data_IF_391346211990
#
_entry.id   IF_391346211990
#
_cell.length_a   1.000
_cell.length_b   1.000
_cell.length_c   1.000
_cell.angle_alpha   90.00
_cell.angle_beta   90.00
_cell.angle_gamma   90.00
#
_symmetry.space_group_name_H-M   'P 1'
#
loop_
_entity.id
_entity.type
_entity.pdbx_description
1 polymer ?
#
# COMPACT_ATOMS: atom_id res chain seq x y z
N UNK A 1 34.01 40.20 -27.19
CA UNK A 1 33.17 39.52 -28.35
C UNK A 1 33.04 37.89 -28.38
N UNK A 2 32.27 37.15 -28.05
CA UNK A 2 31.20 37.56 -28.46
C UNK A 2 30.10 36.79 -27.66
N UNK A 3 28.88 36.80 -27.25
CA UNK A 3 27.66 36.05 -26.34
C UNK A 3 27.69 34.54 -26.73
N UNK A 4 27.14 33.38 -25.75
CA UNK A 4 26.43 33.95 -24.86
C UNK A 4 25.35 32.50 -24.88
N UNK A 5 24.81 31.74 -23.63
CA UNK A 5 23.21 31.36 -23.25
C UNK A 5 23.53 30.41 -22.20
N UNK A 6 22.49 30.51 -21.16
CA UNK A 6 22.29 30.43 -19.74
C UNK A 6 21.27 29.44 -20.20
N UNK A 7 21.61 28.05 -19.80
CA UNK A 7 20.73 27.05 -19.53
C UNK A 7 19.48 27.36 -18.51
N UNK A 8 18.43 27.57 -18.95
CA UNK A 8 16.98 27.70 -18.41
C UNK A 8 16.45 26.46 -17.66
N UNK A 9 15.48 26.69 -16.75
CA UNK A 9 15.26 25.81 -15.92
C UNK A 9 13.87 25.42 -17.07
N UNK A 10 13.65 23.90 -16.74
CA UNK A 10 12.82 23.05 -17.60
C UNK A 10 11.88 22.50 -16.62
N UNK A 11 10.50 23.62 -15.80
CA UNK A 11 9.70 23.23 -15.65
C UNK A 11 8.83 22.30 -16.30
N UNK A 12 7.80 21.36 -15.83
CA UNK A 12 6.80 21.14 -16.65
C UNK A 12 6.69 20.55 -18.05
N UNK A 13 8.33 20.45 -18.71
CA UNK A 13 8.10 20.53 -20.28
C UNK A 13 8.48 18.97 -21.09
N UNK A 14 9.01 18.39 -20.15
CA UNK A 14 9.36 16.89 -20.85
C UNK A 14 8.74 15.80 -21.11
N UNK A 15 7.33 16.21 -20.65
CA UNK A 15 6.52 15.13 -20.85
C UNK A 15 6.24 14.55 -22.35
N UNK A 16 6.06 13.50 -23.39
CA UNK A 16 5.57 14.03 -24.53
C UNK A 16 4.16 14.24 -24.50
N UNK A 17 3.69 14.63 -25.91
CA UNK A 17 2.49 14.90 -25.92
C UNK A 17 1.35 13.59 -25.58
N UNK A 18 1.42 12.30 -25.85
CA UNK A 18 0.87 11.03 -25.51
C UNK A 18 0.77 11.15 -23.68
N UNK A 19 2.03 11.24 -23.15
CA UNK A 19 2.13 11.44 -21.70
C UNK A 19 1.41 12.35 -20.55
N UNK A 20 1.64 13.45 -21.37
CA UNK A 20 0.43 14.82 -20.81
C UNK A 20 -1.13 14.18 -21.09
N UNK A 21 -1.28 13.61 -22.22
CA UNK A 21 -2.86 13.57 -22.95
C UNK A 21 -3.10 12.36 -21.87
N UNK A 22 -2.65 11.23 -21.44
CA UNK A 22 -2.83 10.38 -20.30
C UNK A 22 -2.88 11.00 -19.19
N UNK A 23 -1.84 11.73 -18.68
CA UNK A 23 -2.16 12.17 -17.25
C UNK A 23 -3.29 13.13 -17.16
N UNK A 24 -3.71 13.57 -17.76
CA UNK A 24 -4.36 14.54 -18.06
C UNK A 24 -5.88 14.12 -18.31
N UNK A 25 -6.32 12.91 -19.25
CA UNK A 25 -7.26 12.18 -19.29
C UNK A 25 -7.49 10.96 -17.89
N UNK A 26 -6.54 10.76 -17.26
CA UNK A 26 -6.60 10.03 -15.61
C UNK A 26 -6.92 11.02 -14.98
N UNK A 27 -6.62 12.34 -14.76
CA UNK A 27 -7.11 13.32 -13.66
C UNK A 27 -8.16 13.28 -13.67
N UNK A 28 -8.80 13.96 -15.47
CA UNK A 28 -10.23 14.28 -15.62
C UNK A 28 -11.26 12.99 -15.46
N UNK A 29 -10.74 11.82 -15.30
CA UNK A 29 -11.42 10.48 -15.91
C UNK A 29 -11.78 9.89 -14.16
N UNK A 30 -10.86 10.20 -13.35
CA UNK A 30 -10.92 10.36 -11.75
C UNK A 30 -11.51 11.37 -11.64
N UNK A 31 -11.47 12.65 -11.29
CA UNK A 31 -12.69 13.46 -11.17
C UNK A 31 -14.14 13.81 -11.68
N UNK A 32 -14.09 13.31 -12.87
CA UNK A 32 -15.70 13.03 -13.30
C UNK A 32 -16.02 11.49 -13.14
N UNK A 33 -15.49 10.71 -13.24
CA UNK A 33 -16.24 9.14 -12.22
C UNK A 33 -16.47 9.93 -10.22
N UNK A 34 -15.51 10.42 -9.93
CA UNK A 34 -15.80 10.89 -8.62
C UNK A 34 -17.00 12.03 -8.27
N UNK A 35 -17.25 12.80 -9.69
CA UNK A 35 -18.90 13.70 -10.02
C UNK A 35 -19.85 12.83 -9.64
N UNK A 36 -19.91 12.04 -10.48
CA UNK A 36 -20.96 10.67 -10.94
C UNK A 36 -21.40 10.12 -10.16
N UNK A 37 -20.25 9.27 -9.17
CA UNK A 37 -20.40 8.59 -7.92
C UNK A 37 -21.11 9.56 -6.86
N UNK A 38 -20.85 10.96 -6.68
CA UNK A 38 -21.22 11.73 -5.54
C UNK A 38 -22.68 12.19 -6.24
N UNK A 39 -23.06 12.65 -7.62
CA UNK A 39 -24.09 12.79 -8.13
C UNK A 39 -25.28 11.58 -8.13
N UNK A 40 -24.79 10.33 -7.95
CA UNK A 40 -25.41 8.87 -7.90
C UNK A 40 -25.75 8.72 -6.24
N UNK A 41 -25.01 9.07 -5.33
CA UNK A 41 -25.13 8.87 -4.14
C UNK A 41 -26.02 10.11 -3.88
N UNK A 42 -27.19 11.00 -4.38
CA UNK A 42 -28.03 11.71 -3.89
C UNK A 42 -27.88 12.89 -3.37
N UNK A 43 -26.28 13.49 -2.89
CA UNK A 43 -25.69 14.56 -1.72
C UNK A 43 -26.49 15.78 -2.48
N UNK A 44 -27.86 16.39 -2.56
CA UNK A 44 -28.68 17.07 -2.88
C UNK A 44 -29.07 17.75 -1.46
N UNK A 45 -28.64 18.88 -1.08
CA UNK A 45 -29.12 20.09 -0.61
C UNK A 45 -28.13 20.73 -0.13
N UNK A 46 -27.68 22.44 -0.09
CA UNK A 46 -28.73 23.14 -0.95
C UNK A 46 -28.55 24.52 -0.70
N UNK A 47 -28.83 25.90 -1.29
CA UNK A 47 -28.93 26.87 -1.17
C UNK A 47 -27.44 27.84 -1.23
N UNK A 48 -27.25 28.23 -2.12
CA UNK A 48 -26.69 29.81 -2.48
C UNK A 48 -27.37 30.62 -1.82
N UNK A 49 -27.54 31.70 -0.98
CA UNK A 49 -27.50 33.07 -0.89
C UNK A 49 -26.90 33.66 0.16
N UNK A 50 -26.44 34.88 -0.26
CA UNK A 50 -25.52 35.82 -0.65
C UNK A 50 -25.44 36.27 0.87
N UNK A 51 -23.79 36.56 2.00
CA UNK A 51 -23.80 37.43 3.37
C UNK A 51 -24.50 38.64 3.07
N UNK A 52 -24.57 39.28 4.33
CA UNK A 52 -23.47 39.58 4.95
C UNK A 52 -23.22 39.10 6.35
N UNK A 53 -21.92 39.79 6.42
CA UNK A 53 -20.92 39.70 7.91
C UNK A 53 -21.78 40.16 9.13
N UNK A 54 -21.04 38.84 10.38
CA UNK A 54 -20.69 39.54 11.94
C UNK A 54 -19.84 38.34 12.21
N UNK A 55 -19.49 38.81 13.45
CA UNK A 55 -18.45 38.54 14.25
C UNK A 55 -19.59 37.16 15.29
N UNK A 56 -18.71 35.88 15.45
CA UNK A 56 -19.13 35.44 16.79
C UNK A 56 -18.21 34.53 17.11
N UNK A 57 -17.29 34.28 17.78
CA UNK A 57 -16.60 33.64 18.17
C UNK A 57 -17.70 32.90 19.34
N UNK A 58 -17.84 31.60 18.94
CA UNK A 58 -17.67 29.76 20.44
C UNK A 58 -16.95 28.77 19.51
N UNK A 59 -16.43 28.32 20.11
CA UNK A 59 -15.43 27.07 19.97
C UNK A 59 -16.56 25.81 20.08
N UNK A 60 -15.87 25.10 19.09
CA UNK A 60 -16.71 23.35 18.95
C UNK A 60 -15.55 22.38 17.90
N UNK A 61 -14.47 21.80 18.90
CA UNK A 61 -13.96 21.03 18.48
C UNK A 61 -14.65 19.90 17.65
N UNK A 62 -13.59 20.21 16.24
CA UNK A 62 -14.12 19.22 15.17
C UNK A 62 -13.52 17.82 15.55
N UNK A 63 -14.18 16.83 15.10
CA UNK A 63 -14.03 15.82 15.85
C UNK A 63 -12.69 14.84 14.73
N UNK A 64 -11.45 14.41 16.04
CA UNK A 64 -9.95 14.57 14.91
C UNK A 64 -9.88 13.04 14.44
N UNK A 65 -9.90 13.18 13.24
CA UNK A 65 -9.81 11.64 12.02
C UNK A 65 -9.14 11.02 12.65
N UNK A 66 -9.01 10.02 12.14
CA UNK A 66 -7.92 8.52 12.85
C UNK A 66 -6.32 8.99 12.26
N UNK A 67 -6.38 10.06 10.70
CA UNK A 67 -5.09 10.30 10.25
C UNK A 67 -4.58 11.16 11.42
N UNK A 68 -5.11 11.96 12.25
CA UNK A 68 -4.57 13.14 13.24
C UNK A 68 -4.35 12.35 14.45
N UNK A 69 -4.87 11.47 15.19
CA UNK A 69 -4.35 10.25 16.00
C UNK A 69 -3.38 9.55 15.50
N UNK A 70 -3.13 8.97 14.58
CA UNK A 70 -1.69 8.42 13.73
C UNK A 70 -0.46 9.22 13.87
N UNK A 71 -0.86 10.53 13.40
CA UNK A 71 0.07 11.85 13.32
C UNK A 71 0.18 11.83 15.09
N UNK A 72 0.08 12.28 15.78
CA UNK A 72 0.49 12.27 17.80
C UNK A 72 1.14 11.14 18.08
N UNK A 73 0.98 10.27 17.28
CA UNK A 73 2.07 9.15 18.37
C UNK A 73 3.40 8.70 17.69
N UNK A 74 4.05 9.54 17.40
CA UNK A 74 5.53 9.80 16.67
C UNK A 74 6.44 10.47 17.24
N UNK A 75 6.62 10.54 18.27
CA UNK A 75 8.37 11.52 19.11
C UNK A 75 8.98 10.50 19.07
N UNK A 76 10.24 10.61 18.36
CA UNK A 76 11.24 10.28 19.04
C UNK A 76 12.11 8.69 18.80
N UNK A 77 12.07 8.29 17.11
CA UNK A 77 13.12 7.13 17.10
C UNK A 77 14.14 7.89 16.32
N UNK A 78 14.81 9.08 16.46
CA UNK A 78 16.20 9.59 16.48
C UNK A 78 16.60 10.06 17.29
N UNK A 79 17.85 8.54 17.53
CA UNK A 79 18.90 9.31 17.72
C UNK A 79 19.83 7.92 18.46
N UNK A 80 21.24 7.63 18.04
CA UNK A 80 21.85 6.47 19.05
C UNK A 80 21.73 5.21 18.13
N UNK A 81 22.58 5.04 17.12
CA UNK A 81 23.98 3.80 17.11
C UNK A 81 25.51 4.66 16.74
N UNK A 82 26.47 4.96 16.73
CA UNK A 82 27.54 5.08 16.62
C UNK A 82 28.18 3.85 16.31
N UNK A 83 29.18 3.62 15.32
CA UNK A 83 30.26 3.23 14.46
C UNK A 83 30.74 1.31 15.54
N UNK A 84 30.26 0.73 14.36
CA UNK A 84 31.73 -0.43 15.06
C UNK A 84 31.63 -1.43 13.37
N UNK A 85 32.47 -0.90 13.12
CA UNK A 85 33.30 -1.78 11.98
C UNK A 85 33.81 -3.26 12.20
N UNK A 86 32.94 -4.46 11.31
CA UNK A 86 33.46 -5.09 11.24
C UNK A 86 33.16 -6.00 9.83
N UNK A 87 34.10 -6.24 9.54
CA UNK A 87 34.33 -7.14 8.42
C UNK A 87 33.60 -8.17 8.14
N UNK A 88 32.83 -8.82 7.62
CA UNK A 88 32.48 -10.53 7.44
C UNK A 88 31.76 -10.66 6.02
N UNK A 89 32.73 -11.19 5.69
CA UNK A 89 32.39 -12.24 4.13
C UNK A 89 30.92 -12.18 3.82
N UNK A 90 30.62 -12.24 2.40
CA UNK A 90 29.66 -11.91 1.30
C UNK A 90 29.45 -13.75 1.30
N UNK A 91 28.47 -14.31 1.86
CA UNK A 91 27.64 -15.48 1.65
C UNK A 91 26.49 -14.76 0.51
N UNK A 92 26.25 -15.78 -0.67
CA UNK A 92 25.31 -15.11 -1.44
C UNK A 92 24.19 -16.10 -0.78
N UNK A 93 23.12 -15.48 -0.81
CA UNK A 93 22.03 -16.37 -0.55
C UNK A 93 21.28 -17.43 -1.07
N UNK A 94 21.43 -18.69 -0.71
CA UNK A 94 20.99 -19.57 -1.58
C UNK A 94 18.90 -19.69 -2.35
N UNK A 95 19.10 -19.61 -3.68
CA UNK A 95 18.42 -19.76 -4.21
C UNK A 95 17.81 -20.63 -4.08
N UNK A 96 15.94 -20.39 -3.55
CA UNK A 96 15.21 -21.30 -3.73
C UNK A 96 14.48 -21.47 -5.24
N UNK A 97 14.35 -22.64 -6.02
CA UNK A 97 14.14 -22.92 -7.13
C UNK A 97 13.10 -22.26 -7.81
N UNK A 98 13.64 -21.28 -9.02
CA UNK A 98 12.80 -20.68 -9.49
C UNK A 98 11.22 -21.32 -10.85
N UNK A 99 11.56 -22.59 -10.26
CA UNK A 99 10.47 -23.29 -11.06
C UNK A 99 9.20 -23.33 -10.49
N UNK A 100 8.85 -22.73 -9.45
CA UNK A 100 7.63 -22.77 -8.87
C UNK A 100 6.67 -21.14 -9.40
N UNK A 101 7.46 -20.44 -9.93
CA UNK A 101 7.17 -18.92 -10.52
C UNK A 101 6.18 -18.95 -12.19
N UNK A 102 6.59 -19.88 -12.76
CA UNK A 102 6.47 -20.20 -14.14
C UNK A 102 5.01 -21.01 -13.91
N UNK A 103 5.03 -22.08 -13.10
CA UNK A 103 3.64 -22.49 -12.79
C UNK A 103 2.55 -21.21 -12.47
N UNK A 104 2.86 -20.57 -11.55
CA UNK A 104 1.53 -19.74 -10.81
C UNK A 104 1.45 -18.38 -12.00
N UNK A 105 2.56 -18.03 -12.77
CA UNK A 105 2.07 -17.48 -14.06
C UNK A 105 1.21 -17.83 -14.92
N UNK A 106 1.37 -19.40 -15.21
CA UNK A 106 0.75 -19.97 -16.20
C UNK A 106 -0.91 -20.14 -15.93
N UNK A 107 -0.64 -20.57 -14.28
CA UNK A 107 -2.48 -20.79 -13.48
C UNK A 107 -3.52 -19.78 -14.02
N UNK A 108 -2.55 -18.14 -13.97
CA UNK A 108 -3.15 -17.04 -14.54
C UNK A 108 -3.86 -16.84 -15.49
N UNK A 109 -3.00 -17.27 -16.73
CA UNK A 109 -3.15 -17.21 -18.34
C UNK A 109 -4.24 -17.38 -18.69
N UNK A 110 -5.62 -17.88 -18.24
CA UNK A 110 -6.12 -18.91 -18.40
C UNK A 110 -8.17 -17.61 -17.65
N UNK A 111 -7.39 -17.00 -16.79
CA UNK A 111 -8.42 -16.39 -15.63
C UNK A 111 -8.82 -15.19 -16.46
N UNK A 112 -9.68 -14.23 -15.44
CA UNK A 112 -9.86 -12.53 -15.62
C UNK A 112 -9.00 -12.09 -15.41
N UNK A 113 -7.73 -12.26 -15.35
CA UNK A 113 -6.60 -11.89 -14.50
C UNK A 113 -5.35 -11.83 -15.09
N UNK A 114 -5.69 -12.43 -16.17
CA UNK A 114 -4.22 -13.23 -17.38
C UNK A 114 -3.14 -11.76 -17.62
N UNK A 115 -4.16 -11.01 -17.86
CA UNK A 115 -3.57 -9.53 -18.16
C UNK A 115 -2.15 -9.02 -17.11
N UNK A 116 -2.35 -9.57 -15.69
CA UNK A 116 -1.41 -9.72 -14.72
C UNK A 116 0.04 -10.43 -14.43
N UNK A 117 0.00 -11.71 -15.43
CA UNK A 117 0.86 -12.61 -14.89
C UNK A 117 2.04 -12.26 -15.61
N UNK A 118 2.58 -11.72 -16.88
CA UNK A 118 3.76 -10.97 -16.60
C UNK A 118 4.20 -9.92 -15.86
N UNK A 119 3.40 -9.33 -15.49
CA UNK A 119 3.65 -8.25 -14.43
C UNK A 119 3.86 -8.95 -13.07
N UNK A 120 3.28 -10.04 -12.53
CA UNK A 120 3.57 -10.56 -11.42
C UNK A 120 4.59 -10.96 -11.53
N UNK A 121 4.74 -12.19 -12.53
CA UNK A 121 6.31 -13.08 -12.94
C UNK A 121 7.96 -12.18 -12.92
N UNK A 122 7.57 -10.82 -13.61
CA UNK A 122 8.30 -9.92 -13.48
C UNK A 122 8.85 -9.39 -11.48
N UNK A 123 8.13 -8.94 -11.40
CA UNK A 123 7.66 -8.77 -10.18
C UNK A 123 8.56 -9.48 -8.94
N UNK A 124 8.21 -10.91 -9.23
CA UNK A 124 8.22 -11.85 -8.26
C UNK A 124 9.96 -12.25 -8.50
N UNK A 125 10.42 -12.36 -10.14
CA UNK A 125 12.18 -12.00 -10.22
C UNK A 125 12.84 -11.19 -9.75
N UNK A 126 12.03 -10.19 -9.47
CA UNK A 126 12.89 -9.25 -9.32
C UNK A 126 13.15 -9.07 -7.69
N UNK A 127 12.23 -9.53 -6.62
CA UNK A 127 11.80 -8.95 -5.25
C UNK A 127 12.70 -10.84 -4.71
N UNK A 128 12.43 -11.72 -5.37
CA UNK A 128 12.44 -13.01 -4.72
C UNK A 128 11.03 -13.43 -4.08
N UNK A 129 9.98 -12.79 -3.88
CA UNK A 129 8.57 -13.36 -3.47
C UNK A 129 7.44 -13.90 -4.38
N UNK A 130 7.34 -15.05 -4.10
CA UNK A 130 6.73 -16.10 -5.03
C UNK A 130 5.53 -15.41 -6.00
N UNK A 131 5.60 -15.69 -7.44
CA UNK A 131 4.46 -14.70 -8.09
C UNK A 131 2.89 -15.45 -7.28
N UNK A 132 2.96 -16.37 -7.12
CA UNK A 132 1.26 -16.95 -6.36
C UNK A 132 1.33 -16.33 -5.11
N UNK A 133 2.42 -16.01 -4.29
CA UNK A 133 2.11 -15.25 -3.48
C UNK A 133 1.97 -13.88 -3.85
N UNK A 134 2.69 -13.13 -4.58
CA UNK A 134 1.59 -11.85 -4.93
C UNK A 134 0.08 -11.49 -5.55
N UNK A 135 0.62 -12.81 -6.45
CA UNK A 135 -1.31 -12.65 -7.09
C UNK A 135 -2.25 -12.73 -5.63
N UNK A 136 -1.99 -13.57 -4.88
CA UNK A 136 -2.44 -14.06 -3.29
C UNK A 136 -2.97 -12.42 -2.70
N UNK A 137 -1.98 -11.63 -2.26
CA UNK A 137 -2.07 -10.29 -2.11
C UNK A 137 -2.71 -9.84 -2.69
N UNK A 138 -2.71 -9.64 -4.05
CA UNK A 138 -3.76 -8.57 -4.87
C UNK A 138 -4.92 -9.00 -4.66
N UNK A 139 -5.19 -10.35 -4.77
CA UNK A 139 -6.51 -11.13 -4.69
C UNK A 139 -7.50 -10.29 -3.64
N UNK A 140 -6.74 -10.31 -2.12
CA UNK A 140 -7.17 -10.40 -1.11
C UNK A 140 -7.31 -8.23 -0.95
N UNK A 141 -6.81 -8.06 -1.73
CA UNK A 141 -6.91 -6.61 -1.47
C UNK A 141 -7.61 -5.72 -2.53
N UNK A 142 -6.93 -6.03 -3.78
CA UNK A 142 -7.94 -5.41 -4.87
C UNK A 142 -9.67 -5.58 -4.63
N UNK A 143 -10.57 -4.39 -5.09
CA UNK A 143 -11.79 -5.00 -5.38
C UNK A 143 -11.99 -5.56 -6.80
N UNK A 144 -13.11 -6.45 -6.57
CA UNK A 144 -13.08 -7.39 -8.06
C UNK A 144 -14.93 -7.52 -8.58
N UNK A 145 -14.48 -6.84 -10.01
CA UNK A 145 -15.30 -6.91 -10.40
C UNK A 145 -16.41 -7.97 -10.94
N UNK A 146 -17.50 -8.18 -11.81
CA UNK A 146 -18.36 -8.68 -12.29
C UNK A 146 -17.25 -10.14 -12.93
N UNK A 147 -17.49 -11.20 -12.58
CA UNK A 147 -16.35 -12.43 -12.87
C UNK A 147 -15.18 -12.64 -12.36
N UNK A 148 -14.95 -11.49 -11.21
CA UNK A 148 -13.50 -11.82 -10.34
C UNK A 148 -12.53 -11.21 -11.06
N UNK A 149 -12.50 -10.19 -12.34
CA UNK A 149 -11.50 -9.57 -12.43
C UNK A 149 -11.13 -8.05 -11.70
N UNK A 150 -9.91 -8.17 -11.00
CA UNK A 150 -9.01 -7.12 -10.17
C UNK A 150 -9.47 -5.60 -11.14
N UNK A 151 -9.88 -5.10 -10.18
CA UNK A 151 -10.40 -3.34 -10.58
C UNK A 151 -8.72 -2.04 -10.31
N UNK A 152 -7.90 -1.98 -11.07
CA UNK A 152 -7.06 -1.14 -10.58
C UNK A 152 -7.20 0.26 -10.29
N UNK A 153 -8.71 0.51 -10.46
CA UNK A 153 -9.06 1.82 -9.62
C UNK A 153 -10.07 1.54 -8.43
N UNK A 154 -9.91 0.67 -7.64
CA UNK A 154 -10.15 0.06 -6.39
C UNK A 154 -9.87 1.46 -5.52
N UNK A 155 -10.62 1.68 -4.43
CA UNK A 155 -10.65 2.91 -3.73
C UNK A 155 -11.37 1.91 -2.24
N UNK A 156 -10.98 2.57 -1.38
CA UNK A 156 -11.74 2.44 0.25
C UNK A 156 -12.51 3.94 0.30
N UNK A 157 -13.73 3.98 0.32
CA UNK A 157 -14.44 5.09 0.97
C UNK A 157 -13.87 5.50 2.69
N UNK A 158 -13.08 4.54 3.37
CA UNK A 158 -13.25 4.73 4.37
C UNK A 158 -11.60 5.56 4.77
N UNK A 159 -10.61 5.63 3.63
CA UNK A 159 -9.26 5.46 4.22
C UNK A 159 -8.36 6.26 2.47
N UNK A 160 -7.29 6.33 2.65
CA UNK A 160 -6.67 6.58 1.15
C UNK A 160 -6.29 6.34 0.77
N UNK A 161 -6.70 4.60 0.90
CA UNK A 161 -6.27 3.29 0.03
C UNK A 161 -6.91 2.88 -1.11
N UNK A 162 -5.69 2.95 -1.97
CA UNK A 162 -6.03 3.04 -3.33
C UNK A 162 -5.21 1.70 -4.12
N UNK A 163 -5.90 1.51 -5.73
CA UNK A 163 -5.32 0.41 -6.41
C UNK A 163 -5.46 -0.95 -6.43
N UNK A 164 -4.50 -1.38 -6.64
CA UNK A 164 -5.07 -3.18 -6.50
C UNK A 164 -3.60 -4.05 -5.48
N UNK A 165 -3.13 -3.00 -5.02
CA UNK A 165 -2.75 -3.32 -3.24
C UNK A 165 -3.01 -2.36 -2.40
N UNK A 166 -4.39 -1.21 -2.61
CA UNK A 166 -4.51 -0.20 -1.64
C UNK A 166 -4.02 0.24 -0.66
N UNK A 167 -2.57 0.30 -1.50
CA UNK A 167 -2.02 1.39 -0.32
C UNK A 167 -2.22 2.65 -0.31
N UNK A 168 -1.83 3.41 0.92
CA UNK A 168 -2.02 4.25 1.76
C UNK A 168 -1.61 5.07 1.26
N UNK A 169 -1.76 6.78 1.47
CA UNK A 169 -1.03 7.62 0.74
C UNK A 169 0.63 7.56 1.54
N UNK A 170 0.95 7.64 2.85
CA UNK A 170 2.14 7.69 3.51
C UNK A 170 2.85 6.48 2.96
N UNK A 171 2.34 5.13 3.37
CA UNK A 171 2.94 4.13 2.57
C UNK A 171 3.72 3.76 1.01
N UNK A 172 2.67 4.46 0.48
CA UNK A 172 3.29 4.28 -1.00
C UNK A 172 4.04 5.64 -1.35
N UNK A 173 4.12 6.90 -0.56
CA UNK A 173 5.64 7.58 -0.80
C UNK A 173 6.17 7.32 -0.04
N UNK A 174 6.32 6.33 1.44
CA UNK A 174 7.33 5.65 1.80
C UNK A 174 7.95 4.75 0.82
N UNK A 175 7.09 3.81 -0.08
CA UNK A 175 7.96 3.22 -0.87
C UNK A 175 8.49 3.54 -2.23
N UNK A 176 8.55 5.24 -2.14
CA UNK A 176 8.44 5.90 -3.27
C UNK A 176 10.23 6.74 -3.14
N UNK A 177 9.95 6.99 -1.98
CA UNK A 177 11.69 7.79 -0.88
C UNK A 177 12.28 6.65 -0.68
N UNK A 178 12.37 4.97 -0.25
CA UNK A 178 13.13 4.26 -0.24
C UNK A 178 13.76 3.55 -1.50
N UNK A 179 14.97 3.91 -1.55
CA UNK A 179 16.39 3.89 -2.35
C UNK A 179 16.15 1.78 -2.40
N UNK A 180 16.51 1.76 -3.90
CA UNK A 180 16.14 0.40 -4.95
C UNK A 180 14.58 -0.02 -4.91
N UNK A 181 13.28 0.97 -4.36
CA UNK A 181 12.14 0.39 -4.93
C UNK A 181 11.93 0.45 -6.13
N UNK A 182 11.00 0.06 -7.35
CA UNK A 182 10.57 0.31 -8.04
C UNK A 182 10.29 1.80 -8.30
N UNK A 183 9.13 1.87 -7.30
CA UNK A 183 8.45 3.11 -6.87
C UNK A 183 9.42 4.69 -6.79
N UNK A 184 10.64 4.34 -6.27
CA UNK A 184 11.30 5.14 -6.01
C UNK A 184 12.53 5.43 -7.21
N UNK A 185 12.81 4.32 -8.22
CA UNK A 185 13.50 4.86 -9.49
C UNK A 185 12.66 5.33 -10.58
N UNK A 186 11.15 5.33 -10.36
CA UNK A 186 10.09 6.41 -11.02
C UNK A 186 10.55 7.56 -10.56
N UNK A 187 10.23 7.53 -8.99
CA UNK A 187 10.45 8.71 -8.77
C UNK A 187 12.00 10.00 -8.91
N UNK A 188 12.51 9.32 -9.18
CA UNK A 188 14.12 9.08 -9.06
C UNK A 188 14.12 9.73 -10.64
N UNK A 189 13.92 9.00 -11.75
CA UNK A 189 13.35 9.11 -13.23
C UNK A 189 12.31 10.53 -13.51
N UNK A 190 11.39 10.66 -13.14
CA UNK A 190 10.35 12.04 -13.28
C UNK A 190 11.13 12.78 -12.27
N UNK A 191 11.97 13.14 -11.31
CA UNK A 191 12.31 14.56 -10.93
C UNK A 191 11.50 14.84 -9.22
N UNK A 192 10.79 13.59 -9.53
CA UNK A 192 9.70 13.81 -8.51
C UNK A 192 10.51 14.01 -6.63
N UNK A 193 12.06 13.82 -6.39
CA UNK A 193 12.63 13.93 -5.26
C UNK A 193 13.52 14.70 -4.97
N UNK A 194 13.63 15.69 -3.64
CA UNK A 194 14.23 16.20 -3.59
C UNK A 194 15.74 15.85 -3.17
N UNK A 195 16.53 16.84 -2.45
CA UNK A 195 17.79 16.57 -2.44
C UNK A 195 18.13 16.22 -1.25
N UNK A 196 16.74 15.69 -0.33
CA UNK A 196 16.70 14.34 0.88
C UNK A 196 16.35 13.30 0.74
N UNK A 197 16.18 12.87 -0.60
CA UNK A 197 15.33 11.50 -1.43
C UNK A 197 13.48 11.86 -1.04
N UNK A 198 12.97 13.08 -0.52
CA UNK A 198 11.51 12.91 0.22
C UNK A 198 10.79 13.49 -1.29
N UNK A 199 9.54 12.92 -0.98
CA UNK A 199 8.62 13.12 -2.15
C UNK A 199 8.43 14.95 -2.23
N UNK A 200 8.53 15.37 -3.58
CA UNK A 200 8.02 16.76 -3.50
C UNK A 200 7.01 17.17 -3.47
N UNK A 201 6.06 18.32 -2.56
CA UNK A 201 4.70 19.01 -2.74
C UNK A 201 3.85 18.65 -4.06
N UNK A 202 4.83 19.63 -5.05
CA UNK A 202 4.29 19.90 -6.53
C UNK A 202 4.16 18.84 -6.94
N UNK A 203 5.00 17.40 -6.76
CA UNK A 203 4.99 15.91 -7.98
C UNK A 203 3.72 14.83 -7.01
N UNK A 204 3.71 15.17 -5.36
CA UNK A 204 2.82 14.42 -4.86
C UNK A 204 1.24 13.60 -5.78
N UNK A 205 0.75 14.33 -6.12
CA UNK A 205 -0.17 14.02 -7.06
C UNK A 205 -0.04 13.15 -7.73
N UNK A 206 1.02 12.96 -8.92
CA UNK A 206 1.36 12.18 -10.06
C UNK A 206 1.83 11.15 -9.37
N UNK A 207 2.37 11.14 -7.77
CA UNK A 207 3.18 9.88 -7.29
C UNK A 207 1.55 9.14 -7.03
N UNK A 208 0.99 9.75 -6.18
CA UNK A 208 -0.54 9.06 -5.73
C UNK A 208 -0.87 8.39 -6.87
N UNK A 209 -1.36 9.21 -7.99
CA UNK A 209 -2.14 8.86 -9.17
C UNK A 209 -1.20 7.36 -9.86
N UNK A 210 0.10 7.05 -9.68
CA UNK A 210 0.31 5.97 -9.88
C UNK A 210 0.02 4.54 -9.11
N UNK A 211 -1.34 4.58 -8.72
CA UNK A 211 -1.25 3.59 -7.51
C UNK A 211 -2.54 2.75 -8.56
N UNK A 212 -3.27 3.67 -9.02
CA UNK A 212 -4.21 3.06 -10.35
C UNK A 212 -3.30 2.39 -11.87
N UNK A 213 -2.15 2.76 -11.49
CA UNK A 213 -1.58 1.90 -12.73
C UNK A 213 -0.94 0.41 -12.42
N UNK A 214 -1.65 -0.23 -13.44
CA UNK A 214 -1.51 -1.89 -12.49
C UNK A 214 0.01 -2.70 -12.41
N UNK A 215 0.73 -2.11 -12.96
CA UNK A 215 2.37 -2.18 -12.79
C UNK A 215 3.05 -1.73 -11.80
N UNK A 216 2.92 -0.12 -11.31
CA UNK A 216 2.94 0.24 -10.19
C UNK A 216 2.44 -0.47 -8.67
N UNK A 217 1.46 -0.40 -9.10
CA UNK A 217 0.89 -1.41 -7.81
C UNK A 217 1.63 -2.61 -7.48
N UNK A 218 1.83 -3.54 -8.73
CA UNK A 218 2.06 -5.05 -8.10
C UNK A 218 3.35 -4.79 -7.80
N UNK A 219 4.10 -3.94 -8.20
CA UNK A 219 5.80 -3.79 -8.36
C UNK A 219 6.06 -3.21 -6.68
N UNK A 220 5.50 -2.69 -6.68
CA UNK A 220 5.14 -1.91 -5.30
C UNK A 220 4.94 -2.96 -3.92
N UNK A 221 3.53 -3.65 -4.66
CA UNK A 221 3.48 -4.43 -3.50
C UNK A 221 4.47 -5.52 -3.58
N UNK A 222 5.13 -6.19 -4.18
CA UNK A 222 6.28 -7.21 -4.09
C UNK A 222 7.48 -6.38 -3.71
N UNK A 223 7.75 -5.04 -3.84
CA UNK A 223 9.20 -4.49 -3.33
C UNK A 223 8.51 -4.42 -1.18
N UNK A 224 7.02 -3.91 -1.33
CA UNK A 224 6.82 -4.19 0.09
C UNK A 224 6.60 -5.35 1.10
N UNK A 225 6.04 -6.36 0.12
CA UNK A 225 6.04 -7.72 0.65
C UNK A 225 7.46 -8.24 1.05
N UNK A 226 8.81 -8.00 0.48
CA UNK A 226 9.62 -8.36 -0.06
C UNK A 226 10.61 -7.53 2.07
N UNK A 227 10.34 -6.47 1.68
CA UNK A 227 10.92 -5.41 2.84
C UNK A 227 10.33 -5.97 4.09
N UNK A 228 9.06 -6.29 3.93
CA UNK A 228 8.30 -6.78 5.63
C UNK A 228 8.90 -8.65 5.28
N UNK A 229 8.89 -9.22 4.79
CA UNK A 229 9.54 -10.69 5.03
C UNK A 229 10.93 -10.05 5.86
N UNK A 230 11.93 -9.57 4.90
CA UNK A 230 13.20 -9.25 5.27
C UNK A 230 12.88 -8.75 6.73
N UNK A 231 12.59 -8.34 7.38
CA UNK A 231 12.13 -7.32 8.24
C UNK A 231 11.50 -8.37 9.26
N UNK A 232 10.36 -8.99 9.12
CA UNK A 232 10.07 -10.25 9.91
C UNK A 232 11.46 -11.04 9.96
N UNK A 233 11.69 -11.82 9.02
CA UNK A 233 13.17 -12.91 9.45
C UNK A 233 13.85 -12.22 10.43
N UNK A 234 14.37 -11.36 9.91
CA UNK A 234 15.60 -10.37 11.01
C UNK A 234 15.11 -10.14 12.51
N UNK A 235 13.77 -10.29 12.96
CA UNK A 235 12.91 -10.23 14.18
C UNK A 235 12.83 -11.56 14.70
N UNK A 236 13.43 -12.78 14.18
CA UNK A 236 13.06 -13.93 14.72
C UNK A 236 11.88 -14.95 14.22
N UNK A 237 11.31 -14.13 13.24
CA UNK A 237 9.99 -14.90 13.21
C UNK A 237 10.42 -16.00 12.15
N UNK A 238 10.15 -17.09 12.50
CA UNK A 238 10.47 -18.13 11.13
C UNK A 238 9.50 -18.31 10.62
N UNK A 239 9.94 -17.70 8.73
CA UNK A 239 8.81 -17.92 8.05
C UNK A 239 9.47 -19.00 7.20
N UNK A 240 8.87 -20.14 6.89
CA UNK A 240 9.67 -21.14 5.82
C UNK A 240 9.85 -20.49 4.25
N UNK A 241 10.37 -21.95 3.28
CA UNK A 241 9.95 -21.66 2.06
C UNK A 241 8.92 -22.19 1.44
N UNK A 242 7.94 -22.03 2.05
CA UNK A 242 6.55 -22.70 1.38
C UNK A 242 5.79 -21.18 0.84
N UNK A 243 5.28 -21.52 0.36
CA UNK A 243 4.28 -20.39 -0.58
C UNK A 243 3.28 -19.51 0.03
N UNK A 244 2.50 -20.44 1.20
CA UNK A 244 1.30 -20.42 1.47
C UNK A 244 1.85 -19.22 2.59
N UNK A 245 3.18 -19.46 3.48
CA UNK A 245 3.56 -19.37 4.54
C UNK A 245 4.15 -17.93 4.22
N UNK A 246 4.95 -17.84 3.12
CA UNK A 246 5.44 -16.18 2.52
C UNK A 246 4.14 -15.47 1.93
N UNK A 247 3.44 -16.14 1.54
CA UNK A 247 1.99 -14.90 1.25
C UNK A 247 1.57 -14.37 2.54
N UNK A 248 1.47 -15.86 3.67
CA UNK A 248 0.39 -14.99 4.64
C UNK A 248 1.17 -14.01 5.60
N UNK A 249 2.39 -14.17 5.47
CA UNK A 249 3.59 -13.66 6.32
C UNK A 249 3.27 -12.08 5.84
N UNK A 250 3.84 -12.00 4.52
CA UNK A 250 3.54 -11.00 3.54
C UNK A 250 2.39 -10.24 3.72
N UNK A 251 1.32 -10.74 3.62
CA UNK A 251 -0.06 -10.21 4.03
C UNK A 251 0.13 -9.53 4.90
N UNK A 252 0.07 -10.25 6.29
CA UNK A 252 0.25 -9.30 7.57
C UNK A 252 0.91 -8.59 7.74
N UNK A 253 2.67 -8.68 7.38
CA UNK A 253 2.79 -7.26 7.24
C UNK A 253 2.61 -5.85 6.44
N UNK A 254 1.79 -5.85 5.65
CA UNK A 254 0.90 -5.18 4.45
C UNK A 254 -0.22 -5.11 5.65
N UNK A 255 -0.73 -5.61 5.71
CA UNK A 255 -1.94 -5.27 6.38
C UNK A 255 -2.30 -4.60 7.79
N UNK A 256 -1.44 -5.48 8.47
CA UNK A 256 -1.00 -4.26 10.04
C UNK A 256 -0.18 -3.54 10.37
N UNK A 257 1.06 -3.13 9.30
CA UNK A 257 2.09 -2.80 9.04
C UNK A 257 3.30 -3.52 10.24
N UNK A 258 4.27 -3.39 10.12
CA UNK A 258 6.08 -4.37 10.41
C UNK A 258 5.26 -4.39 12.29
N UNK A 259 5.01 -3.29 12.26
CA UNK A 259 5.40 -3.34 14.22
C UNK A 259 4.02 -4.24 14.90
N UNK A 260 3.02 -4.39 14.29
CA UNK A 260 1.96 -4.91 14.69
C UNK A 260 2.13 -6.22 14.19
N UNK A 261 2.66 -6.92 12.81
CA UNK A 261 2.71 -7.81 12.01
C UNK A 261 3.95 -9.14 12.91
N UNK A 262 4.37 -7.78 13.45
CA UNK A 262 5.92 -8.73 14.21
C UNK A 262 5.24 -9.28 15.74
N UNK A 263 4.82 -8.09 16.63
CA UNK A 263 3.93 -8.06 17.53
C UNK A 263 3.36 -9.71 17.52
N UNK A 264 2.33 -9.86 16.39
CA UNK A 264 0.61 -10.57 16.19
C UNK A 264 1.99 -12.02 15.91
N UNK A 265 2.72 -12.01 15.14
CA UNK A 265 3.75 -13.26 14.61
C UNK A 265 4.22 -14.11 16.04
N UNK A 266 4.54 -13.31 16.81
CA UNK A 266 5.40 -13.37 17.83
C UNK A 266 4.15 -13.63 19.18
N UNK A 267 2.37 -13.84 19.42
CA UNK A 267 1.66 -14.48 20.08
C UNK A 267 1.14 -12.83 20.75
N UNK A 268 1.83 -12.02 20.52
CA UNK A 268 1.49 -10.80 21.76
C UNK A 268 0.72 -9.13 20.46
N UNK A 269 -0.12 -8.82 20.94
CA UNK A 269 -0.89 -7.94 21.20
C UNK A 269 -1.54 -7.03 22.21
N UNK A 270 -1.01 -5.57 22.79
CA UNK A 270 -2.35 -5.15 23.59
C UNK A 270 -3.62 -5.21 23.21
N UNK A 271 -4.48 -5.68 24.51
CA UNK A 271 -5.48 -5.51 24.12
C UNK A 271 -6.41 -4.35 23.99
N UNK A 272 -6.22 -2.90 24.09
CA UNK A 272 -6.72 -1.88 23.59
C UNK A 272 -6.36 -1.80 22.29
N UNK A 273 -5.25 -1.96 21.93
CA UNK A 273 -4.43 -2.26 20.18
C UNK A 273 -5.61 -3.23 19.56
N UNK A 274 -5.69 -4.62 19.95
CA UNK A 274 -6.44 -5.41 19.25
C UNK A 274 -8.13 -5.16 19.82
N UNK A 275 -8.79 -4.59 20.15
CA UNK A 275 -9.69 -3.84 20.17
C UNK A 275 -9.90 -3.02 19.39
N UNK A 276 -9.20 -1.63 19.29
CA UNK A 276 -9.16 -0.77 18.13
C UNK A 276 -8.46 -1.38 16.74
N UNK A 277 -7.93 -2.16 16.20
CA UNK A 277 -7.88 -2.73 15.35
C UNK A 277 -8.84 -3.87 14.56
N UNK A 278 -9.77 -4.70 15.47
CA UNK A 278 -10.73 -5.69 15.33
C UNK A 278 -12.16 -4.81 14.53
N UNK A 279 -11.75 -3.52 15.73
CA UNK A 279 -12.94 -2.60 15.30
C UNK A 279 -12.99 -1.58 14.02
N UNK A 280 -12.05 -1.32 13.79
CA UNK A 280 -11.76 -0.66 12.38
C UNK A 280 -12.16 -1.33 11.01
N UNK A 281 -12.06 -3.28 11.02
CA UNK A 281 -11.83 -4.33 10.24
C UNK A 281 -13.86 -4.28 10.23
N UNK A 282 -14.56 -4.67 11.76
CA UNK A 282 -15.63 -5.38 11.89
C UNK A 282 -16.99 -4.15 12.19
N UNK A 283 -16.35 -3.38 12.37
CA UNK A 283 -16.84 -1.99 13.09
C UNK A 283 -17.32 -2.08 14.75
N UNK A 284 -17.38 -1.39 15.06
CA UNK A 284 -17.40 -0.80 16.90
C UNK A 284 -18.53 -2.23 17.15
N UNK A 285 -19.91 -1.89 17.34
CA UNK A 285 -20.42 -3.10 17.64
C UNK A 285 -19.93 -4.67 17.09
N UNK A 286 -19.63 -4.99 16.26
CA UNK A 286 -19.28 -6.53 15.70
C UNK A 286 -18.19 -6.86 16.52
N UNK A 287 -17.01 -5.35 16.97
CA UNK A 287 -16.03 -6.18 17.65
C UNK A 287 -16.48 -6.81 18.98
N UNK A 288 -17.03 -6.16 19.70
CA UNK A 288 -17.68 -6.02 21.17
C UNK A 288 -18.40 -7.20 21.16
N UNK A 289 -18.79 -8.03 20.12
CA UNK A 289 -20.05 -9.12 19.66
C UNK A 289 -18.39 -9.52 19.93
N UNK A 290 -17.75 -10.15 19.11
CA UNK A 290 -16.62 -11.14 19.12
C UNK A 290 -15.25 -11.04 20.28
N UNK A 291 -15.28 -9.81 21.02
CA UNK A 291 -14.60 -9.62 21.89
C UNK A 291 -15.32 -10.75 23.31
N UNK A 292 -16.33 -10.31 23.20
CA UNK A 292 -17.04 -11.26 24.56
C UNK A 292 -17.10 -12.44 24.40
N UNK A 293 -17.34 -13.09 23.22
CA UNK A 293 -17.42 -14.27 23.03
C UNK A 293 -15.78 -14.91 22.50
N UNK A 294 -15.36 -14.63 22.48
CA UNK A 294 -13.72 -14.75 22.58
C UNK A 294 -12.81 -14.74 23.84
N UNK A 295 -13.59 -14.25 24.85
CA UNK A 295 -13.19 -13.79 26.10
C UNK A 295 -12.39 -12.38 26.16
N UNK A 296 -11.94 -12.10 24.99
CA UNK A 296 -11.02 -11.01 25.36
C UNK A 296 -10.53 -10.38 23.71
N UNK A 297 -9.64 -9.33 24.19
CA UNK A 297 -9.91 -8.32 22.90
C UNK A 297 -8.50 -9.15 21.46
N UNK A 298 -7.02 -9.69 22.33
CA UNK A 298 -6.47 -10.15 21.33
C UNK A 298 -7.16 -11.41 20.90
N UNK A 299 -7.54 -12.69 21.61
CA UNK A 299 -7.78 -13.40 21.53
C UNK A 299 -9.30 -13.69 20.14
N UNK A 300 -9.82 -12.46 20.50
CA UNK A 300 -11.07 -12.22 19.12
C UNK A 300 -10.25 -11.38 17.87
N UNK A 301 -9.24 -10.75 18.06
CA UNK A 301 -8.43 -9.83 16.90
C UNK A 301 -7.98 -11.13 16.05
N UNK A 302 -7.07 -11.87 16.62
CA UNK A 302 -6.50 -12.78 16.15
C UNK A 302 -6.72 -14.46 15.48
N UNK A 303 -8.52 -14.48 16.26
CA UNK A 303 -8.97 -15.37 15.26
C UNK A 303 -9.58 -14.96 14.37
N UNK A 304 -10.28 -14.02 14.23
CA UNK A 304 -11.01 -13.14 13.20
C UNK A 304 -9.57 -13.36 12.28
N UNK A 305 -8.50 -12.17 12.31
CA UNK A 305 -7.58 -11.88 11.29
C UNK A 305 -7.10 -13.57 10.85
N UNK A 306 -7.29 -14.48 11.32
CA UNK A 306 -6.28 -16.04 10.79
C UNK A 306 -7.62 -16.62 9.90
N UNK A 307 -8.79 -16.64 9.95
CA UNK A 307 -9.85 -16.67 9.56
C UNK A 307 -9.93 -16.11 7.98
N UNK A 308 -9.87 -15.15 8.40
CA UNK A 308 -9.64 -13.73 7.03
C UNK A 308 -8.39 -14.23 6.18
N UNK A 309 -7.39 -14.39 6.63
CA UNK A 309 -6.50 -14.73 6.01
C UNK A 309 -6.22 -15.96 5.64
N UNK A 310 -6.67 -16.84 6.68
CA UNK A 310 -6.87 -18.55 5.67
C UNK A 310 -8.28 -18.57 4.47
N UNK A 311 -9.04 -17.76 4.66
CA UNK A 311 -10.08 -17.50 3.52
C UNK A 311 -9.81 -16.66 2.79
N UNK A 312 -8.36 -15.90 2.40
CA UNK A 312 -8.78 -14.90 1.14
C UNK A 312 -7.30 -14.60 1.08
N UNK A 313 -6.01 -15.18 1.33
CA UNK A 313 -4.25 -15.03 1.11
C UNK A 313 -4.58 -16.22 0.62
N UNK A 314 -4.63 -16.87 -0.64
CA UNK A 314 -5.08 -18.22 -1.09
C UNK A 314 -3.77 -18.43 -2.78
N UNK A 315 -2.76 -18.45 -2.17
CA UNK A 315 -1.74 -18.99 -3.25
C UNK A 315 -1.81 -19.83 -4.37
N UNK A 316 -2.18 -20.94 -3.52
CA UNK A 316 -3.02 -22.27 -4.30
C UNK A 316 -3.87 -21.96 -5.48
N UNK A 317 -4.25 -21.01 -5.47
CA UNK A 317 -5.58 -20.60 -6.96
C UNK A 317 -4.73 -20.53 -7.76
N UNK A 318 -3.31 -19.73 -7.80
CA UNK A 318 -2.36 -19.27 -8.29
C UNK A 318 -1.19 -20.04 -9.17
N UNK A 319 -1.28 -21.45 -8.50
CA UNK A 319 -0.20 -22.45 -9.08
C UNK A 319 -0.36 -23.47 -9.24
#
# INVERSE_FOLDING_TARGET
MIDGAQPTGLAATNLTPEQKARLIYSEARSELSGRLWRAALGDADGDAREQPAQSGATGKAAPLGLDALLALLDPKAHAAATDTTVAATSELPVSVPVANDAAAVQAMQDGPNARYAGMLGSAAARTGVPAAALAAIVDAEAAKGAGGSWQPYSRNPRSSAAGLGQFLNRSWEGEAERAGTWLNTQAQANGWLDGKGRVKSESRGALLALRYDPRASIETVADYASANLEALRGSGVRISGEVSEVARAAYLGHHLGLGDARRFLAGGLEPDRARRLLGAQVGGANAERRITQAGGAVAAHRTWLLDYVGRHVRPDRFA
#
